data_IF_358566523543
#
_entry.id   IF_358566523543
#
_cell.length_a   1.000
_cell.length_b   1.000
_cell.length_c   1.000
_cell.angle_alpha   90.00
_cell.angle_beta   90.00
_cell.angle_gamma   90.00
#
_symmetry.space_group_name_H-M   'P 1'
#
loop_
_entity.id
_entity.type
_entity.pdbx_description
1 polymer ?
#
# COMPACT_ATOMS: atom_id res chain seq x y z
N UNK A 1 -9.55 6.44 1.17
CA UNK A 1 -8.98 7.28 0.02
C UNK A 1 -8.18 6.15 -0.65
N UNK A 2 -7.32 5.31 -0.20
CA UNK A 2 -6.58 3.93 -0.53
C UNK A 2 -7.79 3.33 -1.13
N UNK A 3 -8.54 3.00 -0.53
CA UNK A 3 -9.65 1.59 -0.35
C UNK A 3 -10.40 1.86 -1.64
N UNK A 4 -10.29 3.21 -2.49
CA UNK A 4 -11.39 3.30 -3.60
C UNK A 4 -9.95 3.07 -4.97
N UNK A 5 -9.00 3.34 -4.62
CA UNK A 5 -7.45 3.13 -5.68
C UNK A 5 -7.73 1.56 -5.45
N UNK A 6 -7.28 0.61 -4.68
CA UNK A 6 -6.91 -0.49 -4.81
C UNK A 6 -8.32 -1.28 -4.85
N UNK A 7 -9.50 -0.90 -5.06
CA UNK A 7 -10.53 -1.94 -5.02
C UNK A 7 -10.56 -3.09 -4.42
N UNK A 8 -10.76 -4.08 -5.06
CA UNK A 8 -11.34 -5.64 -4.92
C UNK A 8 -9.84 -6.60 -4.39
N UNK A 9 -8.89 -5.12 -5.42
CA UNK A 9 -7.32 -6.28 -5.21
C UNK A 9 -6.58 -6.44 -4.14
N UNK A 10 -7.08 -5.49 -3.24
CA UNK A 10 -6.08 -5.43 -1.86
C UNK A 10 -7.05 -5.08 -0.84
N UNK A 11 -6.48 -4.88 0.49
CA UNK A 11 -6.94 -4.43 1.85
C UNK A 11 -6.24 -3.70 2.54
N UNK A 12 -6.48 -2.43 2.69
CA UNK A 12 -5.77 -1.24 3.09
C UNK A 12 -6.73 -0.64 4.83
N UNK A 13 -4.92 -1.05 5.29
CA UNK A 13 -5.65 -0.64 6.82
C UNK A 13 -4.61 0.42 7.41
N UNK A 14 -4.85 1.33 8.43
CA UNK A 14 -3.89 2.85 8.36
C UNK A 14 -3.96 2.15 9.56
N UNK A 15 -2.35 1.95 9.86
CA UNK A 15 -1.52 1.92 11.03
C UNK A 15 -0.35 2.49 11.36
N UNK A 16 -0.53 3.72 12.88
CA UNK A 16 0.42 4.25 13.18
C UNK A 16 1.03 6.33 12.26
N UNK A 17 -0.50 6.44 11.34
CA UNK A 17 0.08 7.46 10.39
C UNK A 17 0.28 7.09 9.25
N UNK A 18 0.85 5.31 9.07
CA UNK A 18 1.05 4.66 8.21
C UNK A 18 0.18 4.21 7.16
N UNK A 19 0.04 3.50 6.19
CA UNK A 19 -1.38 2.53 5.52
C UNK A 19 -0.34 1.21 5.09
N UNK A 20 -0.76 0.34 5.45
CA UNK A 20 -0.42 -1.10 5.14
C UNK A 20 -1.65 -1.75 4.38
N UNK A 21 -1.15 -2.12 3.13
CA UNK A 21 -1.91 -2.96 2.20
C UNK A 21 -1.32 -4.29 1.87
N UNK A 22 -2.38 -5.01 1.93
CA UNK A 22 -2.17 -6.71 1.68
C UNK A 22 -3.22 -6.76 0.66
N UNK A 23 -1.57 -7.42 -0.99
CA UNK A 23 -2.48 -7.75 -2.05
C UNK A 23 -3.00 -9.16 -2.22
N UNK A 24 -4.22 -8.98 -2.64
CA UNK A 24 -5.34 -10.56 -2.85
C UNK A 24 -5.17 -10.56 -4.33
N UNK A 25 -5.04 -9.94 -5.33
CA UNK A 25 -5.30 -10.16 -6.86
C UNK A 25 -3.70 -9.21 -7.38
N UNK A 26 -2.32 -9.69 -7.10
CA UNK A 26 -1.34 -9.24 -7.97
C UNK A 26 -1.47 -8.92 -9.48
N UNK A 27 -2.10 -9.64 -10.37
CA UNK A 27 -2.08 -9.78 -11.38
C UNK A 27 -2.79 -8.13 -11.89
N UNK A 28 -4.35 -8.01 -10.53
CA UNK A 28 -5.10 -6.85 -11.28
C UNK A 28 -4.76 -5.69 -10.29
N UNK A 29 -3.62 -5.55 -9.66
CA UNK A 29 -3.72 -4.56 -8.40
C UNK A 29 -2.88 -3.79 -9.21
N UNK A 30 -3.45 -2.26 -8.64
CA UNK A 30 -2.92 -1.28 -9.11
C UNK A 30 -1.74 -0.31 -9.03
N UNK A 31 -0.67 -1.24 -9.30
CA UNK A 31 0.62 -1.01 -8.93
C UNK A 31 1.23 0.20 -9.13
N UNK A 32 1.33 0.76 -9.93
CA UNK A 32 1.79 1.94 -10.23
C UNK A 32 1.04 3.50 -9.38
N UNK A 33 -0.43 2.81 -9.61
CA UNK A 33 -0.98 4.16 -9.21
C UNK A 33 -1.26 4.26 -7.89
N UNK A 34 -0.62 3.29 -7.04
CA UNK A 34 -0.38 3.11 -5.46
C UNK A 34 1.19 3.95 -5.76
N UNK A 35 1.67 3.32 -5.92
CA UNK A 35 3.12 3.34 -5.45
C UNK A 35 3.74 5.06 -5.93
N UNK A 36 2.84 5.70 -6.65
CA UNK A 36 2.60 7.31 -7.55
C UNK A 36 1.74 7.90 -6.37
N UNK A 37 0.46 6.92 -5.47
CA UNK A 37 -0.04 7.78 -4.14
C UNK A 37 0.81 7.75 -3.45
N UNK A 38 1.54 6.91 -3.02
CA UNK A 38 2.19 7.33 -1.58
C UNK A 38 3.26 7.91 -1.94
N UNK A 39 4.14 7.60 -3.00
CA UNK A 39 5.19 8.93 -3.14
C UNK A 39 4.67 10.23 -2.64
N UNK A 40 4.01 10.69 -3.71
CA UNK A 40 2.76 12.18 -3.88
C UNK A 40 2.64 12.60 -2.39
N UNK A 41 2.40 11.68 -1.25
CA UNK A 41 2.09 11.68 0.43
C UNK A 41 3.26 11.73 1.03
N UNK A 42 4.81 12.14 0.11
CA UNK A 42 5.82 11.71 1.19
C UNK A 42 6.14 10.57 1.90
N UNK A 43 5.64 9.38 1.58
CA UNK A 43 5.61 8.38 2.10
C UNK A 43 7.15 7.98 2.03
N UNK A 44 7.64 7.04 2.64
CA UNK A 44 8.49 6.07 2.45
C UNK A 44 7.73 4.77 2.19
N UNK A 45 8.00 3.78 1.34
CA UNK A 45 7.52 2.18 0.77
C UNK A 45 8.40 1.11 1.12
N UNK A 46 8.26 0.78 1.72
CA UNK A 46 8.62 -0.76 1.51
C UNK A 46 7.41 -1.99 1.78
N UNK A 47 8.36 -3.18 0.73
CA UNK A 47 7.57 -4.26 0.41
C UNK A 47 7.79 -5.35 1.76
N UNK A 48 7.05 -5.79 1.75
CA UNK A 48 7.11 -7.44 2.78
C UNK A 48 5.99 -8.36 2.41
N UNK A 49 6.24 -9.60 3.17
CA UNK A 49 5.68 -11.07 2.42
C UNK A 49 4.94 -11.27 4.25
N UNK A 50 4.06 -11.69 4.09
CA UNK A 50 3.00 -11.47 5.40
C UNK A 50 2.07 -12.49 5.23
N UNK A 51 2.18 -14.20 5.81
CA UNK A 51 0.86 -15.00 5.67
C UNK A 51 0.97 -15.62 3.93
N UNK A 52 1.43 -15.48 3.17
CA UNK A 52 2.27 -15.83 2.03
C UNK A 52 0.97 -14.56 1.40
N UNK A 53 1.10 -13.21 1.95
CA UNK A 53 0.45 -12.24 0.67
C UNK A 53 1.46 -11.25 0.64
N UNK A 54 1.83 -10.97 -0.69
CA UNK A 54 2.80 -9.73 -0.32
C UNK A 54 1.70 -8.30 0.28
N UNK A 55 2.89 -7.76 1.07
CA UNK A 55 2.39 -6.21 1.88
C UNK A 55 3.28 -5.21 1.41
N UNK A 56 1.99 -3.95 1.34
CA UNK A 56 3.11 -2.62 0.93
C UNK A 56 2.55 -1.51 2.31
N UNK A 57 3.78 -1.89 2.90
CA UNK A 57 3.91 -1.15 3.54
C UNK A 57 4.40 0.70 3.98
N UNK A 58 3.62 1.98 4.30
CA UNK A 58 3.97 3.15 3.76
C UNK A 58 4.16 3.64 5.22
N UNK A 59 4.62 4.91 5.75
CA UNK A 59 4.76 5.70 6.45
C UNK A 59 5.60 6.97 6.07
N UNK A 60 5.17 8.24 6.35
CA UNK A 60 5.53 9.53 5.95
C UNK A 60 6.99 9.46 6.62
N UNK A 61 7.41 10.43 5.76
CA UNK A 61 9.21 10.57 5.63
C UNK A 61 8.55 11.21 7.27
N UNK A 62 9.87 11.19 7.88
CA UNK A 62 10.40 12.35 8.87
C UNK A 62 11.64 12.52 8.66
N UNK A 63 11.80 13.80 8.45
CA UNK A 63 12.87 14.79 8.37
C UNK A 63 14.21 14.30 9.94
#
# INVERSE_FOLDING_TARGET
MMDLLIGDTGECVTEYGGVVIRILNPARFPWEHVFRTLLKLNHEVYIDERDDFLVIISKPKVD
#
